data_IF_993302055208
#
_entry.id   IF_993302055208
#
_cell.length_a   1.000
_cell.length_b   1.000
_cell.length_c   1.000
_cell.angle_alpha   90.00
_cell.angle_beta   90.00
_cell.angle_gamma   90.00
#
_symmetry.space_group_name_H-M   'P 1'
#
loop_
_entity.id
_entity.type
_entity.pdbx_description
1 polymer ?
#
# COMPACT_ATOMS: atom_id res chain seq x y z
N UNK A 1 35.78 14.61 -7.27
CA UNK A 1 35.71 14.77 -5.86
C UNK A 1 35.04 16.26 -5.25
N UNK A 2 33.81 16.22 -5.31
CA UNK A 2 32.86 14.52 -4.61
C UNK A 2 31.52 15.44 -5.46
N UNK A 3 30.82 13.96 -6.21
CA UNK A 3 29.53 13.69 -6.24
C UNK A 3 29.30 13.72 -5.14
N UNK A 4 28.23 14.67 -4.51
CA UNK A 4 27.62 14.09 -3.12
C UNK A 4 26.37 14.44 -3.99
N UNK A 5 25.90 12.55 -4.42
CA UNK A 5 24.54 12.34 -4.74
C UNK A 5 24.06 12.43 -3.17
N UNK A 6 23.19 13.22 -3.36
CA UNK A 6 21.60 13.38 -1.88
C UNK A 6 21.10 11.81 -1.98
N UNK A 7 21.78 11.25 -1.29
CA UNK A 7 21.50 10.11 -0.76
C UNK A 7 20.72 9.69 0.32
N UNK A 8 19.87 10.83 0.61
CA UNK A 8 18.75 10.88 1.59
C UNK A 8 17.09 11.01 0.97
N UNK A 9 17.53 11.04 -0.40
CA UNK A 9 16.38 11.09 -1.14
C UNK A 9 15.86 9.93 -1.71
N UNK A 10 16.63 9.06 -1.60
CA UNK A 10 16.05 7.42 -2.12
C UNK A 10 14.55 7.39 -1.47
N UNK A 11 13.75 7.58 -2.43
CA UNK A 11 12.10 7.08 -2.27
C UNK A 11 12.16 5.65 -1.96
N UNK A 12 12.45 5.07 -0.67
CA UNK A 12 12.30 3.67 -0.59
C UNK A 12 11.25 2.93 -0.56
N UNK A 13 9.95 4.29 -0.40
CA UNK A 13 8.90 3.49 0.12
C UNK A 13 7.89 3.25 -0.91
N UNK A 14 8.68 3.27 -2.76
CA UNK A 14 8.19 3.25 -4.03
C UNK A 14 8.93 1.95 -4.21
N UNK A 15 10.08 1.63 -3.45
CA UNK A 15 11.06 0.19 -4.31
C UNK A 15 10.45 -0.68 -3.74
N UNK A 16 10.06 -1.73 -4.41
CA UNK A 16 9.44 -3.08 -4.18
C UNK A 16 10.28 -4.06 -3.53
N UNK A 17 10.35 -4.50 -2.08
CA UNK A 17 11.56 -5.59 -1.27
C UNK A 17 11.53 -6.58 -2.20
N UNK A 18 12.73 -7.01 -2.18
CA UNK A 18 13.37 -8.44 -3.57
C UNK A 18 12.35 -9.81 -2.99
N UNK A 19 11.95 -9.54 -1.59
CA UNK A 19 11.82 -10.68 -1.01
C UNK A 19 10.17 -11.46 -1.24
N UNK A 20 8.93 -10.01 -1.43
CA UNK A 20 7.94 -9.88 -1.69
C UNK A 20 7.58 -9.21 -2.92
N UNK A 21 8.10 -8.34 -3.22
CA UNK A 21 7.25 -7.18 -4.53
C UNK A 21 6.87 -6.65 -3.82
N UNK A 22 6.85 -6.44 -2.74
CA UNK A 22 5.90 -5.56 -1.86
C UNK A 22 6.52 -4.10 -1.88
N UNK A 23 5.89 -2.79 -2.04
CA UNK A 23 6.02 -1.44 -1.78
C UNK A 23 5.88 -1.75 -0.43
N UNK A 24 5.98 -0.54 0.58
CA UNK A 24 5.96 -0.13 1.78
C UNK A 24 4.61 -0.09 2.10
N UNK A 25 3.55 0.81 1.09
CA UNK A 25 1.98 0.93 1.40
C UNK A 25 1.54 -0.40 1.22
N UNK A 26 1.65 -0.99 0.26
CA UNK A 26 0.77 -2.54 -0.23
C UNK A 26 1.31 -2.92 1.40
N UNK A 27 2.74 -3.35 1.56
CA UNK A 27 2.83 -4.50 2.95
C UNK A 27 1.70 -3.70 4.09
N UNK A 28 1.90 -2.46 3.97
CA UNK A 28 1.09 -2.09 5.32
C UNK A 28 -0.65 -2.10 5.50
N UNK A 29 -0.55 -2.19 3.68
CA UNK A 29 -2.29 -2.82 3.92
C UNK A 29 -2.21 -3.94 4.03
N UNK A 30 -1.42 -4.86 3.39
CA UNK A 30 -1.92 -6.23 3.75
C UNK A 30 -1.86 -6.67 5.17
N UNK A 31 -0.98 -5.97 5.59
CA UNK A 31 -0.52 -5.84 7.61
C UNK A 31 -1.87 -5.78 8.19
N UNK A 32 -2.17 -4.07 7.55
CA UNK A 32 -3.56 -3.90 8.51
C UNK A 32 -4.79 -4.61 8.23
N UNK A 33 -4.71 -5.37 7.31
CA UNK A 33 -5.97 -6.31 6.75
C UNK A 33 -6.02 -7.24 7.34
N UNK A 34 -4.76 -8.37 7.60
CA UNK A 34 -4.67 -9.30 8.25
C UNK A 34 -4.85 -8.85 9.84
N UNK A 35 -4.50 -8.10 10.28
CA UNK A 35 -4.68 -7.49 11.80
C UNK A 35 -5.91 -6.88 12.35
N UNK A 36 -7.26 -6.74 11.12
CA UNK A 36 -8.67 -6.20 11.42
C UNK A 36 -9.29 -7.83 11.18
N UNK A 37 -9.16 -8.43 10.02
CA UNK A 37 -9.40 -9.69 10.15
C UNK A 37 -9.83 -10.67 11.19
N UNK A 38 -8.43 -10.79 12.42
CA UNK A 38 -7.89 -11.46 13.30
C UNK A 38 -9.19 -10.55 14.42
N UNK A 39 -9.04 -9.34 14.33
CA UNK A 39 -10.35 -8.71 15.52
C UNK A 39 -11.47 -9.12 15.28
N UNK A 40 -11.51 -9.14 13.63
CA UNK A 40 -13.56 -8.89 13.38
C UNK A 40 -13.80 -10.75 13.48
N UNK A 41 -12.72 -12.00 13.50
CA UNK A 41 -12.94 -13.15 13.97
C UNK A 41 -13.47 -14.10 12.77
N UNK A 42 -12.65 -13.59 11.40
CA UNK A 42 -12.70 -13.24 9.56
C UNK A 42 -13.92 -12.70 9.24
N UNK A 43 -14.66 -11.93 9.49
CA UNK A 43 -15.75 -11.02 8.67
C UNK A 43 -14.94 -10.16 8.03
N UNK A 44 -16.26 -10.05 7.30
CA UNK A 44 -15.43 -8.52 6.07
C UNK A 44 -15.40 -7.74 7.28
N UNK A 45 -13.79 -6.84 6.43
CA UNK A 45 -13.02 -5.74 7.07
C UNK A 45 -13.91 -4.34 6.08
N UNK A 46 -14.77 -3.50 6.86
CA UNK A 46 -15.18 -2.11 6.26
C UNK A 46 -13.73 -1.84 5.49
N UNK A 47 -14.02 -1.20 4.22
CA UNK A 47 -12.71 -0.50 3.31
C UNK A 47 -12.56 0.70 4.48
N UNK A 48 -13.34 1.68 4.77
CA UNK A 48 -13.24 2.63 5.55
C UNK A 48 -12.21 2.64 6.87
N UNK A 49 -12.73 1.17 7.24
CA UNK A 49 -11.44 1.03 8.51
C UNK A 49 -9.86 0.65 8.22
N UNK A 50 -9.81 -0.17 6.89
CA UNK A 50 -8.98 0.03 6.64
C UNK A 50 -7.91 0.55 6.04
N UNK A 51 -8.70 1.78 5.36
CA UNK A 51 -7.81 3.10 5.56
C UNK A 51 -7.34 3.32 6.43
N UNK A 52 -8.44 3.97 7.21
CA UNK A 52 -8.05 4.37 8.40
C UNK A 52 -6.59 4.15 9.35
N UNK A 53 -6.69 2.23 9.49
CA UNK A 53 -5.27 1.96 10.04
C UNK A 53 -4.14 2.09 9.54
N UNK A 54 -3.92 2.52 7.58
CA UNK A 54 -2.82 2.58 6.96
C UNK A 54 -2.15 3.51 6.94
N UNK A 55 -3.45 4.75 7.29
CA UNK A 55 -2.59 6.11 7.15
C UNK A 55 -2.30 6.49 8.45
N UNK A 56 -2.26 5.59 9.59
CA UNK A 56 -1.93 5.71 10.88
C UNK A 56 -0.20 5.16 10.61
N UNK A 57 -0.12 4.01 9.90
CA UNK A 57 1.63 3.41 9.63
C UNK A 57 2.08 4.33 8.80
N UNK A 58 1.54 4.90 7.26
CA UNK A 58 2.59 4.98 5.41
C UNK A 58 1.63 6.03 5.53
N UNK A 59 1.95 7.63 4.89
CA UNK A 59 1.18 8.27 4.14
C UNK A 59 1.20 7.92 2.92
N UNK A 60 -0.45 7.65 3.16
CA UNK A 60 -0.97 7.41 1.89
C UNK A 60 -2.17 8.63 1.50
N UNK A 61 -2.68 8.79 -0.05
CA UNK A 61 -3.58 9.18 -0.07
C UNK A 61 -4.69 7.88 -0.74
N UNK A 62 -6.19 8.50 -0.30
CA UNK A 62 -7.35 8.14 -0.94
C UNK A 62 -7.22 6.93 -2.10
N UNK A 63 -6.55 7.95 -2.81
CA UNK A 63 -6.88 7.23 -4.37
C UNK A 63 -5.46 6.30 -4.75
N UNK A 64 -4.24 6.44 -4.20
CA UNK A 64 -3.68 5.85 -3.94
C UNK A 64 -3.98 4.78 -3.44
N UNK A 65 -4.32 3.86 -2.34
CA UNK A 65 -5.24 3.23 -1.64
C UNK A 65 -5.95 2.58 -2.41
N UNK A 66 -7.02 3.17 -2.93
CA UNK A 66 -8.23 2.35 -4.06
C UNK A 66 -7.74 1.50 -5.02
N UNK A 67 -6.35 2.15 -5.63
CA UNK A 67 -5.09 1.88 -6.67
C UNK A 67 -4.74 0.48 -6.38
N UNK A 68 -4.01 0.57 -5.40
CA UNK A 68 -3.87 -0.90 -4.69
C UNK A 68 -4.72 -2.05 -4.08
N UNK A 69 -5.65 -1.62 -3.38
CA UNK A 69 -6.99 -2.48 -3.32
C UNK A 69 -7.38 -2.76 -4.68
N UNK A 70 -7.62 -2.13 -5.76
CA UNK A 70 -7.83 -2.89 -7.19
C UNK A 70 -7.12 -3.30 -7.79
N UNK A 71 -5.59 -3.31 -7.53
CA UNK A 71 -4.58 -4.42 -8.02
C UNK A 71 -4.72 -5.96 -7.58
N UNK A 72 -4.98 -5.40 -5.73
CA UNK A 72 -4.90 -6.98 -5.31
C UNK A 72 -6.42 -7.54 -5.78
N UNK A 73 -7.62 -7.15 -5.84
CA UNK A 73 -8.38 -7.70 -6.25
C UNK A 73 -8.37 -7.87 -7.58
N UNK A 74 -7.68 -7.81 -8.40
CA UNK A 74 -7.68 -7.88 -9.86
C UNK A 74 -8.79 -7.10 -10.79
N UNK A 75 -9.54 -5.75 -9.89
CA UNK A 75 -9.78 -4.84 -10.65
C UNK A 75 -9.74 -3.79 -11.39
N UNK A 76 -7.93 -3.93 -12.13
CA UNK A 76 -7.43 -3.35 -12.54
C UNK A 76 -8.35 -2.60 -13.74
N UNK A 77 -8.43 -1.27 -13.73
CA UNK A 77 -9.08 -0.77 -14.23
C UNK A 77 -8.47 -0.85 -16.13
N UNK A 78 -8.68 -1.53 -16.59
CA UNK A 78 -8.83 -1.33 -18.25
C UNK A 78 -8.56 0.07 -18.51
N UNK A 79 -7.09 0.91 -18.38
CA UNK A 79 -7.05 2.07 -19.05
C UNK A 79 -7.26 1.77 -20.71
N UNK A 80 -8.71 1.62 -20.61
CA UNK A 80 -8.99 1.67 -22.29
C UNK A 80 -8.76 3.14 -22.73
N UNK A 81 -8.62 4.15 -23.55
CA UNK A 81 -8.90 5.15 -24.13
C UNK A 81 -10.23 5.55 -23.92
N UNK A 82 -10.02 7.33 -23.63
CA UNK A 82 -11.22 7.80 -23.86
C UNK A 82 -10.26 9.45 -24.34
#
# INVERSE_FOLDING_TARGET
MNDNLDYDNLDYDNIPDARDGLTRKERAILYCLQQAQKELKGRNVPTIMLYGRVVELVDISEAEFQEILSRFTGLTKLSGEY
#
